data_IF_005711540891
#
_entry.id   IF_005711540891
#
_cell.length_a   1.000
_cell.length_b   1.000
_cell.length_c   1.000
_cell.angle_alpha   90.00
_cell.angle_beta   90.00
_cell.angle_gamma   90.00
#
_symmetry.space_group_name_H-M   'P 1'
#
loop_
_entity.id
_entity.type
_entity.pdbx_description
1 polymer ?
#
# COMPACT_ATOMS: atom_id res chain seq x y z
N UNK A 1 -9.00 9.35 63.68
CA UNK A 1 -9.21 10.46 62.49
C UNK A 1 -9.03 9.47 60.89
N UNK A 2 -10.00 9.91 60.52
CA UNK A 2 -9.68 8.89 58.64
C UNK A 2 -9.02 10.23 58.11
N UNK A 3 -8.25 10.04 56.86
CA UNK A 3 -7.98 10.33 55.54
C UNK A 3 -7.27 9.32 54.83
N UNK A 4 -8.05 8.46 53.81
CA UNK A 4 -7.79 8.29 52.54
C UNK A 4 -6.90 8.81 51.79
N UNK A 5 -5.97 8.28 51.15
CA UNK A 5 -5.01 8.77 50.12
C UNK A 5 -4.92 7.36 48.84
N UNK A 6 -5.67 7.60 47.87
CA UNK A 6 -5.44 7.15 46.49
C UNK A 6 -5.11 8.30 45.54
N UNK A 7 -3.97 7.94 45.38
CA UNK A 7 -3.46 8.38 44.23
C UNK A 7 -3.20 7.48 42.98
N UNK A 8 -4.26 7.71 41.62
CA UNK A 8 -3.95 7.48 40.71
C UNK A 8 -2.86 8.48 39.67
N UNK A 9 -1.88 7.85 39.25
CA UNK A 9 -1.96 8.43 37.28
C UNK A 9 0.09 7.81 37.63
N UNK A 10 -0.24 6.50 36.94
CA UNK A 10 1.02 6.57 35.72
C UNK A 10 0.72 6.49 34.66
N UNK A 11 0.89 7.60 34.03
CA UNK A 11 0.96 7.98 32.62
C UNK A 11 1.65 7.15 32.13
N UNK A 12 0.88 5.54 31.49
CA UNK A 12 1.45 4.67 30.42
C UNK A 12 1.54 6.11 29.05
N UNK A 13 2.21 6.50 29.07
CA UNK A 13 2.57 6.98 27.79
C UNK A 13 3.46 6.12 27.12
N UNK A 14 2.90 5.06 26.45
CA UNK A 14 3.44 4.07 25.47
C UNK A 14 4.02 4.54 24.12
N UNK A 15 4.82 4.87 23.98
CA UNK A 15 6.08 4.93 23.15
C UNK A 15 5.27 4.43 22.15
N UNK A 16 4.70 4.27 21.14
CA UNK A 16 4.17 3.33 19.85
C UNK A 16 5.21 3.12 18.82
N UNK A 17 5.15 1.81 19.01
CA UNK A 17 6.38 0.81 18.22
C UNK A 17 6.20 0.82 16.71
N UNK A 18 4.64 1.60 16.21
CA UNK A 18 4.31 1.59 15.12
C UNK A 18 3.86 2.93 13.88
N UNK A 19 4.67 3.94 14.48
CA UNK A 19 4.63 4.88 14.26
C UNK A 19 5.42 5.57 13.11
N UNK A 20 6.86 5.00 13.33
CA UNK A 20 7.97 5.00 12.05
C UNK A 20 7.20 4.41 10.68
N UNK A 21 6.82 3.01 10.41
CA UNK A 21 6.85 2.10 9.60
C UNK A 21 6.15 2.32 8.70
N UNK A 22 4.39 2.73 9.29
CA UNK A 22 3.35 2.79 8.17
C UNK A 22 3.60 4.45 7.62
N UNK A 23 4.17 5.10 7.96
CA UNK A 23 4.26 6.86 7.23
C UNK A 23 5.53 6.37 6.76
N UNK A 24 6.69 5.92 6.90
CA UNK A 24 7.72 5.54 6.22
C UNK A 24 7.08 4.90 4.90
N UNK A 25 6.70 3.75 4.90
CA UNK A 25 6.10 3.19 3.74
C UNK A 25 5.12 3.95 2.83
N UNK A 26 4.14 4.99 3.12
CA UNK A 26 3.31 5.90 2.52
C UNK A 26 4.30 7.05 1.76
N UNK A 27 5.30 7.57 2.74
CA UNK A 27 5.86 8.49 1.80
C UNK A 27 7.00 7.87 1.14
N UNK A 28 7.56 6.81 0.88
CA UNK A 28 7.98 6.09 -0.31
C UNK A 28 7.47 6.07 -1.03
N UNK A 29 5.55 5.52 -0.99
CA UNK A 29 4.84 5.09 -1.86
C UNK A 29 4.86 6.70 -3.08
N UNK A 30 4.59 7.93 -2.30
CA UNK A 30 4.18 9.06 -2.88
C UNK A 30 5.58 9.53 -3.25
N UNK A 31 6.81 9.03 -2.83
CA UNK A 31 8.19 9.44 -3.71
C UNK A 31 8.05 8.33 -4.32
N UNK A 32 8.00 7.49 -4.92
CA UNK A 32 7.82 6.69 -5.90
C UNK A 32 6.90 7.06 -7.68
N UNK A 33 5.68 7.43 -6.90
CA UNK A 33 4.69 8.25 -8.15
C UNK A 33 5.50 9.37 -8.30
N UNK A 34 6.04 10.22 -7.33
CA UNK A 34 6.27 11.88 -8.17
C UNK A 34 7.27 11.24 -8.23
N UNK A 35 8.49 10.70 -8.35
CA UNK A 35 9.68 11.03 -9.11
C UNK A 35 9.80 9.42 -9.96
N UNK A 36 8.48 9.02 -10.54
CA UNK A 36 8.54 7.89 -11.64
C UNK A 36 9.86 8.35 -12.53
N UNK A 37 9.55 8.64 -13.40
CA UNK A 37 10.48 9.02 -14.61
C UNK A 37 11.49 9.34 -14.23
N UNK A 38 11.94 10.04 -12.90
CA UNK A 38 13.52 9.59 -12.60
C UNK A 38 13.90 9.14 -12.30
N UNK A 39 13.29 8.22 -11.64
CA UNK A 39 13.76 6.96 -10.86
C UNK A 39 13.62 5.81 -12.10
N UNK A 40 13.02 5.45 -13.39
CA UNK A 40 12.90 4.85 -14.40
C UNK A 40 14.20 4.80 -15.03
N UNK A 41 14.25 6.26 -15.35
CA UNK A 41 16.01 6.63 -15.67
C UNK A 41 17.27 6.49 -15.40
N UNK A 42 16.96 6.86 -13.95
CA UNK A 42 18.41 6.37 -13.22
C UNK A 42 18.51 5.28 -13.14
N UNK A 43 17.53 4.08 -12.85
CA UNK A 43 17.76 2.42 -12.81
C UNK A 43 18.38 2.26 -14.18
N UNK A 44 17.82 2.87 -15.12
CA UNK A 44 18.13 2.12 -16.66
C UNK A 44 19.90 2.78 -17.02
N UNK A 45 20.25 4.26 -16.14
CA UNK A 45 21.09 4.32 -16.53
C UNK A 45 22.13 3.07 -15.72
N UNK A 46 21.69 2.94 -14.28
CA UNK A 46 22.96 1.75 -13.65
C UNK A 46 22.60 0.59 -14.58
N UNK A 47 21.62 0.28 -15.07
CA UNK A 47 21.32 -1.19 -15.62
C UNK A 47 22.76 -1.39 -17.28
N UNK A 48 22.85 -0.01 -17.18
CA UNK A 48 23.39 0.16 -18.42
C UNK A 48 24.84 0.76 -18.81
N UNK A 49 25.01 0.64 -17.64
CA UNK A 49 26.62 1.52 -16.81
C UNK A 49 27.37 -0.74 -16.81
N UNK A 50 28.41 -0.70 -17.63
CA UNK A 50 29.37 -1.91 -17.81
C UNK A 50 30.09 -2.31 -16.07
N UNK A 51 30.27 -0.92 -15.36
CA UNK A 51 30.68 -1.01 -14.18
C UNK A 51 29.91 -1.67 -12.74
N UNK A 52 29.01 -1.35 -12.89
CA UNK A 52 27.63 -2.04 -12.21
C UNK A 52 27.50 -3.25 -12.17
N UNK A 53 28.17 -4.27 -12.61
CA UNK A 53 28.25 -5.47 -12.67
C UNK A 53 27.23 -6.31 -11.96
N UNK A 54 27.46 -5.88 -10.50
CA UNK A 54 27.18 -6.32 -9.50
C UNK A 54 25.37 -6.22 -8.94
N UNK A 55 24.64 -4.78 -9.78
CA UNK A 55 23.69 -4.31 -9.59
C UNK A 55 22.97 -4.61 -10.79
N UNK A 56 23.57 -4.53 -11.95
CA UNK A 56 22.71 -4.72 -13.84
C UNK A 56 21.48 -5.57 -13.14
N UNK A 57 21.28 -6.81 -12.73
CA UNK A 57 20.60 -7.72 -12.60
C UNK A 57 19.27 -7.34 -11.98
N UNK A 58 19.49 -6.73 -10.77
CA UNK A 58 18.69 -6.01 -9.88
C UNK A 58 18.08 -4.77 -10.41
N UNK A 59 18.72 -3.95 -11.15
CA UNK A 59 18.43 -2.83 -12.04
C UNK A 59 17.34 -3.04 -12.92
N UNK A 60 17.67 -4.51 -13.66
CA UNK A 60 17.06 -4.71 -15.00
C UNK A 60 15.33 -5.36 -14.19
N UNK A 61 15.67 -5.98 -12.84
CA UNK A 61 14.12 -6.37 -12.39
C UNK A 61 13.30 -5.12 -12.11
N UNK A 62 14.28 -4.26 -11.61
CA UNK A 62 13.32 -2.91 -11.18
C UNK A 62 12.44 -2.73 -12.21
N UNK A 63 13.56 -2.41 -13.44
CA UNK A 63 12.85 -1.44 -14.92
C UNK A 63 11.56 -2.37 -15.17
N UNK A 64 12.24 -3.59 -15.34
CA UNK A 64 10.96 -4.97 -15.83
C UNK A 64 9.62 -4.52 -14.90
N UNK A 65 9.87 -4.85 -13.65
CA UNK A 65 8.41 -4.36 -12.42
C UNK A 65 7.69 -2.73 -12.75
N UNK A 66 8.85 -1.70 -13.50
CA UNK A 66 8.34 -0.25 -12.97
C UNK A 66 7.44 -0.28 -14.71
N UNK A 67 7.98 -0.76 -15.93
CA UNK A 67 7.29 -1.16 -17.12
C UNK A 67 5.81 -2.05 -17.11
N UNK A 68 5.67 -2.18 -15.81
CA UNK A 68 4.58 -2.97 -16.03
C UNK A 68 2.88 -2.77 -15.48
N UNK A 69 2.06 -2.71 -15.81
CA UNK A 69 1.17 -2.45 -15.70
C UNK A 69 0.23 -2.66 -14.37
N UNK A 70 0.52 -4.02 -14.01
CA UNK A 70 0.11 -5.08 -12.80
C UNK A 70 1.08 -4.19 -11.41
N UNK A 71 2.18 -3.37 -11.62
CA UNK A 71 2.72 -3.24 -10.69
C UNK A 71 2.38 -1.78 -10.23
N UNK A 72 2.05 -0.71 -11.29
CA UNK A 72 1.68 0.51 -11.24
C UNK A 72 0.26 0.67 -10.86
N UNK A 73 -0.72 -0.36 -11.18
CA UNK A 73 -2.06 -0.58 -10.57
C UNK A 73 -2.00 -0.89 -8.97
N UNK A 74 -1.41 -1.84 -8.59
CA UNK A 74 -0.82 -2.14 -6.96
C UNK A 74 0.09 -1.24 -6.36
N UNK A 75 1.03 -0.01 -6.48
CA UNK A 75 1.37 1.03 -6.44
C UNK A 75 0.30 2.47 -6.04
N UNK A 76 -0.95 2.84 -7.17
CA UNK A 76 -1.92 3.55 -6.91
C UNK A 76 -2.48 2.65 -5.52
N UNK A 77 -3.25 1.53 -5.99
CA UNK A 77 -4.03 0.42 -4.54
C UNK A 77 -3.39 0.88 -3.16
N UNK A 78 -2.39 0.68 -3.10
CA UNK A 78 -1.62 0.88 -2.26
C UNK A 78 -1.50 2.05 -1.79
N UNK A 79 -1.29 3.11 -2.37
CA UNK A 79 -1.28 4.75 -2.10
C UNK A 79 -2.36 5.20 -1.02
N UNK A 80 -3.81 4.42 -2.16
CA UNK A 80 -5.27 4.75 -1.86
C UNK A 80 -5.52 4.20 -0.18
N UNK A 81 -4.58 2.78 -0.04
CA UNK A 81 -5.23 1.87 1.13
C UNK A 81 -3.89 2.78 2.38
N UNK A 82 -3.03 2.87 2.04
CA UNK A 82 -1.93 3.72 2.93
C UNK A 82 -1.80 5.13 3.52
N UNK A 83 -2.90 5.78 2.41
CA UNK A 83 -3.38 7.16 3.09
C UNK A 83 -4.11 7.19 4.03
N UNK A 84 -5.50 6.01 3.70
CA UNK A 84 -5.92 6.17 4.95
C UNK A 84 -5.75 5.99 6.18
N UNK A 85 -5.02 4.99 6.10
CA UNK A 85 -4.35 4.35 7.27
C UNK A 85 -3.16 5.34 8.15
N UNK A 86 -2.36 6.06 7.10
CA UNK A 86 -1.87 7.09 7.52
C UNK A 86 -1.93 8.74 7.97
N UNK A 87 -3.41 9.07 7.52
CA UNK A 87 -4.48 10.32 8.30
C UNK A 87 -5.15 9.71 9.34
N UNK A 88 -5.49 8.29 9.61
CA UNK A 88 -6.04 7.70 10.94
C UNK A 88 -5.30 8.01 12.08
N UNK A 89 -3.64 7.09 11.62
CA UNK A 89 -2.32 7.04 12.43
C UNK A 89 -2.42 8.64 13.03
N UNK A 90 -1.82 9.78 12.41
CA UNK A 90 -2.08 11.20 12.59
C UNK A 90 -2.83 11.75 13.32
N UNK A 91 -4.09 11.36 12.85
CA UNK A 91 -5.37 11.82 13.84
C UNK A 91 -5.61 10.85 15.35
N UNK A 92 -5.18 9.89 15.47
CA UNK A 92 -4.91 9.29 16.82
C UNK A 92 -3.87 9.51 17.14
N UNK A 93 -2.94 10.38 17.19
CA UNK A 93 -1.46 10.27 17.62
C UNK A 93 -1.16 12.03 18.33
N UNK A 94 -2.73 12.46 17.87
CA UNK A 94 -2.37 14.29 18.31
C UNK A 94 -2.71 13.40 20.17
N UNK A 95 -2.21 14.72 21.34
CA UNK A 95 -2.51 14.91 22.26
C UNK A 95 -3.53 15.07 23.00
N UNK A 96 -4.37 16.08 21.85
CA UNK A 96 -5.68 16.16 22.47
C UNK A 96 -6.98 15.31 22.38
N UNK A 97 -6.80 14.08 21.83
CA UNK A 97 -8.01 13.08 21.39
C UNK A 97 -8.31 12.28 22.38
N UNK A 98 -9.60 12.46 22.66
CA UNK A 98 -10.64 11.93 24.04
C UNK A 98 -10.95 10.40 23.13
N UNK A 99 -11.49 9.59 23.75
CA UNK A 99 -11.80 8.21 23.40
C UNK A 99 -13.06 8.24 21.99
N UNK A 100 -14.17 9.38 22.51
CA UNK A 100 -15.32 9.12 21.68
C UNK A 100 -14.78 9.28 20.47
N UNK A 101 -13.87 10.70 20.27
CA UNK A 101 -12.86 11.00 19.05
C UNK A 101 -12.35 9.94 18.75
N UNK A 102 -11.55 9.41 19.30
CA UNK A 102 -11.09 7.96 18.62
C UNK A 102 -11.57 7.09 18.18
N UNK A 103 -12.77 6.86 18.48
CA UNK A 103 -14.13 6.25 17.70
C UNK A 103 -14.80 6.68 16.69
N UNK A 104 -14.58 7.35 16.99
CA UNK A 104 -15.16 8.12 15.38
C UNK A 104 -14.15 8.34 13.98
N UNK A 105 -12.87 8.73 14.51
CA UNK A 105 -12.09 8.12 13.25
C UNK A 105 -12.09 7.09 12.73
N UNK A 106 -12.01 5.70 13.69
CA UNK A 106 -11.47 4.60 13.31
C UNK A 106 -12.88 4.34 12.32
N UNK A 107 -14.58 4.91 12.73
CA UNK A 107 -15.28 4.39 11.93
C UNK A 107 -15.16 4.93 10.35
N UNK A 108 -14.33 6.71 10.59
CA UNK A 108 -14.66 7.25 9.20
C UNK A 108 -13.56 6.12 8.52
N UNK A 109 -12.30 6.05 9.22
CA UNK A 109 -11.32 5.07 8.29
C UNK A 109 -12.03 4.04 8.13
N UNK A 110 -13.25 3.16 8.55
CA UNK A 110 -13.41 1.49 8.25
C UNK A 110 -14.31 2.08 7.07
N UNK A 111 -15.06 2.87 6.96
CA UNK A 111 -16.15 3.49 6.06
C UNK A 111 -15.47 3.67 4.44
N UNK A 112 -13.94 4.66 4.77
CA UNK A 112 -13.28 5.14 3.74
C UNK A 112 -12.82 3.81 3.53
N UNK A 113 -11.91 2.66 3.78
CA UNK A 113 -11.74 1.54 3.69
C UNK A 113 -12.46 0.23 2.76
N UNK A 114 -13.59 0.33 3.53
CA UNK A 114 -14.89 -0.43 2.86
C UNK A 114 -15.35 -0.06 1.10
N UNK A 115 -15.26 1.19 0.93
CA UNK A 115 -15.64 2.21 -0.02
C UNK A 115 -14.97 2.21 -1.34
N UNK A 116 -13.30 1.82 -0.73
CA UNK A 116 -12.50 1.46 -1.49
C UNK A 116 -13.08 0.35 -2.52
N UNK A 117 -13.35 -0.98 -1.97
CA UNK A 117 -13.24 -2.31 -2.45
C UNK A 117 -14.75 -2.45 -3.09
N UNK A 118 -15.93 -1.28 -2.74
CA UNK A 118 -17.42 -1.72 -3.68
C UNK A 118 -17.17 -0.31 -4.56
N UNK A 119 -16.77 0.62 -4.76
CA UNK A 119 -16.95 2.33 -5.34
C UNK A 119 -15.99 1.99 -6.49
N UNK A 120 -14.94 1.86 -5.78
CA UNK A 120 -13.49 2.83 -6.26
C UNK A 120 -12.05 2.13 -7.40
N UNK A 121 -12.92 0.47 -8.00
CA UNK A 121 -12.34 0.00 -9.19
C UNK A 121 -11.93 0.73 -10.23
N UNK A 122 -13.35 1.36 -11.05
CA UNK A 122 -13.13 2.19 -11.61
C UNK A 122 -12.19 3.27 -11.77
N UNK A 123 -12.83 3.89 -10.80
CA UNK A 123 -11.98 5.28 -10.18
C UNK A 123 -10.14 5.33 -10.27
N UNK A 124 -9.67 3.62 -9.41
CA UNK A 124 -8.34 3.24 -9.49
C UNK A 124 -7.91 2.77 -10.85
N UNK A 125 -8.68 2.34 -11.75
CA UNK A 125 -8.22 2.09 -13.22
C UNK A 125 -7.89 2.57 -13.97
N UNK A 126 -8.83 4.13 -14.06
CA UNK A 126 -8.66 5.01 -14.50
C UNK A 126 -7.38 6.06 -14.21
N UNK A 127 -6.93 6.14 -12.73
CA UNK A 127 -5.92 7.10 -12.37
C UNK A 127 -4.59 6.09 -13.07
N UNK A 128 -4.83 4.45 -12.89
CA UNK A 128 -3.57 3.81 -13.36
C UNK A 128 -3.16 3.91 -14.80
N UNK A 129 -4.54 3.74 -15.27
CA UNK A 129 -4.55 3.81 -17.58
C UNK A 129 -3.56 5.59 -17.47
N UNK A 130 -3.99 6.83 -17.05
CA UNK A 130 -3.92 7.65 -16.62
C UNK A 130 -2.04 8.01 -16.68
N UNK A 131 -2.22 7.76 -15.38
CA UNK A 131 -0.38 7.35 -15.17
C UNK A 131 0.50 6.43 -16.28
N UNK A 132 -0.21 5.22 -16.64
CA UNK A 132 0.64 4.44 -17.47
C UNK A 132 0.87 5.28 -18.87
N UNK A 133 -0.31 5.62 -19.58
CA UNK A 133 -0.07 6.65 -20.63
C UNK A 133 0.56 8.34 -20.43
N UNK A 134 0.94 8.52 -18.94
CA UNK A 134 1.82 9.67 -18.89
C UNK A 134 3.41 9.30 -18.97
N UNK A 135 3.44 7.73 -18.74
CA UNK A 135 4.85 7.34 -18.38
C UNK A 135 5.26 6.65 -19.33
N UNK A 136 4.34 6.21 -20.27
CA UNK A 136 4.70 5.25 -21.62
C UNK A 136 4.91 3.85 -20.88
N UNK A 137 3.96 3.83 -20.08
CA UNK A 137 3.63 1.99 -19.48
C UNK A 137 2.76 1.90 -20.33
N UNK A 138 3.09 0.38 -21.30
CA UNK A 138 2.34 -0.58 -22.26
C UNK A 138 0.89 -0.70 -21.39
N UNK A 139 -0.29 -0.43 -21.56
CA UNK A 139 -1.83 -0.67 -20.69
C UNK A 139 -2.50 -1.45 -21.55
N UNK A 140 -2.36 -3.12 -21.05
CA UNK A 140 -3.24 -4.39 -21.54
C UNK A 140 -4.34 -4.23 -21.80
N UNK A 141 -5.06 -4.94 -22.79
CA UNK A 141 -6.47 -5.01 -23.58
C UNK A 141 -7.35 -5.52 -22.25
N UNK A 142 -8.15 -5.64 -21.52
CA UNK A 142 -8.76 -5.52 -20.40
C UNK A 142 -9.73 -7.04 -21.19
N UNK A 143 -9.89 -7.07 -21.96
CA UNK A 143 -10.55 -8.24 -22.58
C UNK A 143 -9.92 -9.46 -22.88
N UNK A 144 -8.68 -9.02 -22.64
CA UNK A 144 -7.72 -10.79 -22.84
C UNK A 144 -7.41 -11.27 -21.56
N UNK A 145 -7.37 -12.44 -21.88
CA UNK A 145 -6.46 -13.79 -20.64
C UNK A 145 -5.55 -12.55 -20.08
N UNK A 146 -5.80 -12.68 -18.80
CA UNK A 146 -4.59 -12.54 -17.75
C UNK A 146 -3.32 -13.58 -18.08
N UNK A 147 -2.27 -13.04 -18.36
CA UNK A 147 -0.71 -13.89 -18.16
C UNK A 147 0.06 -12.90 -17.03
N UNK A 148 0.65 -14.08 -16.06
CA UNK A 148 1.48 -12.67 -15.70
C UNK A 148 2.82 -12.80 -16.23
N UNK A 149 3.31 -11.28 -16.26
CA UNK A 149 4.61 -11.01 -16.99
C UNK A 149 6.12 -12.10 -16.63
N UNK A 150 6.64 -12.14 -17.86
CA UNK A 150 7.71 -13.55 -17.37
C UNK A 150 7.10 -15.31 -17.25
N UNK A 151 5.75 -15.30 -17.07
CA UNK A 151 5.32 -17.08 -17.22
C UNK A 151 4.78 -17.08 -18.55
N UNK A 152 5.06 -18.54 -18.81
CA UNK A 152 4.53 -18.63 -20.27
C UNK A 152 2.85 -19.00 -20.41
N UNK A 153 2.58 -18.35 -21.89
CA UNK A 153 0.77 -18.50 -22.44
C UNK A 153 0.21 -19.73 -21.66
N UNK A 154 0.55 -21.02 -21.52
CA UNK A 154 0.45 -22.64 -21.01
C UNK A 154 -0.20 -22.32 -19.87
N UNK A 155 0.37 -21.40 -18.87
CA UNK A 155 0.03 -21.25 -17.67
C UNK A 155 -1.06 -19.59 -17.73
N UNK A 156 -1.57 -19.44 -18.97
CA UNK A 156 -2.68 -18.17 -18.83
C UNK A 156 -3.79 -18.48 -17.66
N UNK A 157 -3.71 -17.68 -16.80
CA UNK A 157 -5.38 -17.71 -16.41
C UNK A 157 -6.26 -17.52 -17.37
N UNK A 158 -7.59 -18.55 -16.41
CA UNK A 158 -8.70 -18.44 -17.30
C UNK A 158 -9.55 -17.09 -17.17
N UNK A 159 -9.04 -16.07 -15.95
CA UNK A 159 -9.65 -15.21 -16.01
C UNK A 159 -9.07 -13.69 -16.95
N UNK A 160 -10.36 -13.25 -17.12
CA UNK A 160 -9.85 -12.02 -18.20
C UNK A 160 -8.93 -10.73 -17.30
N UNK A 161 -8.11 -9.89 -17.86
CA UNK A 161 -7.17 -9.16 -16.85
C UNK A 161 -7.88 -8.14 -16.61
N UNK A 162 -9.24 -7.62 -16.46
CA UNK A 162 -10.27 -7.31 -15.70
C UNK A 162 -10.55 -8.11 -14.29
N UNK A 163 -11.34 -9.00 -14.86
CA UNK A 163 -11.30 -9.87 -13.97
C UNK A 163 -10.25 -10.10 -12.99
N UNK A 164 -9.27 -10.73 -13.46
CA UNK A 164 -7.80 -10.58 -12.24
C UNK A 164 -8.21 -9.19 -11.83
N UNK A 165 -7.46 -8.14 -12.17
CA UNK A 165 -7.47 -7.09 -11.23
C UNK A 165 -8.87 -6.80 -10.13
N UNK A 166 -9.60 -6.95 -10.77
CA UNK A 166 -10.70 -6.78 -9.93
C UNK A 166 -10.61 -7.91 -8.81
N UNK A 167 -10.21 -9.22 -9.11
CA UNK A 167 -10.49 -10.02 -8.18
C UNK A 167 -9.11 -9.62 -6.96
N UNK A 168 -7.97 -9.15 -7.82
CA UNK A 168 -6.93 -8.66 -6.88
C UNK A 168 -7.29 -7.57 -6.00
N UNK A 169 -8.05 -6.52 -6.29
CA UNK A 169 -8.47 -5.40 -5.59
C UNK A 169 -9.23 -6.21 -4.39
N UNK A 170 -10.35 -6.82 -4.86
CA UNK A 170 -11.24 -7.44 -3.59
C UNK A 170 -9.94 -8.38 -2.95
N UNK A 171 -9.37 -8.80 -2.69
CA UNK A 171 -8.30 -10.05 -2.25
C UNK A 171 -7.28 -9.72 -1.28
N UNK A 172 -6.13 -8.96 -2.24
CA UNK A 172 -4.93 -8.63 -1.90
C UNK A 172 -5.31 -7.06 -0.88
N UNK A 173 -6.25 -6.26 -0.71
CA UNK A 173 -6.47 -5.22 -0.15
C UNK A 173 -7.19 -6.05 1.10
N UNK A 174 -7.73 -7.27 1.33
CA UNK A 174 -8.74 -7.98 2.66
C UNK A 174 -7.25 -8.46 3.34
N UNK A 175 -6.28 -9.44 2.20
CA UNK A 175 -5.66 -10.34 3.12
C UNK A 175 -4.21 -9.73 3.42
N UNK A 176 -3.92 -8.45 3.49
CA UNK A 176 -3.06 -7.64 3.55
C UNK A 176 -3.90 -6.77 4.96
N UNK A 177 -4.81 -6.39 5.57
CA UNK A 177 -5.11 -6.09 6.75
C UNK A 177 -5.55 -7.48 7.16
N UNK A 178 -6.25 -8.74 6.67
CA UNK A 178 -6.67 -9.91 7.77
C UNK A 178 -5.03 -10.28 8.37
N UNK A 179 -3.89 -10.90 7.44
CA UNK A 179 -2.89 -11.51 7.68
C UNK A 179 -2.29 -10.53 8.80
N UNK A 180 -2.35 -8.62 8.90
CA UNK A 180 -1.84 -8.34 9.36
C UNK A 180 -1.91 -8.06 10.65
N UNK A 181 -3.41 -8.15 10.48
CA UNK A 181 -4.43 -8.23 12.24
C UNK A 181 -4.29 -9.24 13.12
N UNK A 182 -4.43 -10.70 12.21
CA UNK A 182 -3.51 -11.42 12.80
C UNK A 182 -2.36 -11.59 13.73
N UNK A 183 -1.13 -11.52 12.62
CA UNK A 183 0.11 -11.65 12.97
C UNK A 183 0.76 -10.44 14.34
N UNK A 184 -0.04 -9.38 14.10
CA UNK A 184 0.52 -8.10 15.07
C UNK A 184 -0.39 -7.81 16.46
N UNK A 185 -1.67 -8.40 16.71
CA UNK A 185 -2.24 -8.49 17.49
C UNK A 185 -2.15 -10.12 18.14
N UNK A 186 -1.69 -10.87 17.88
CA UNK A 186 -1.11 -12.23 18.75
C UNK A 186 -0.01 -12.40 20.03
N UNK A 187 0.92 -11.22 19.15
CA UNK A 187 2.33 -11.23 20.77
C UNK A 187 2.05 -10.32 21.40
N UNK A 188 0.51 -9.45 21.51
CA UNK A 188 0.69 -8.62 22.42
C UNK A 188 -0.65 -8.97 23.36
N UNK A 189 -0.72 -10.18 23.27
CA UNK A 189 -1.49 -11.09 24.20
C UNK A 189 -0.61 -12.35 25.27
N UNK A 190 0.31 -12.15 24.75
CA UNK A 190 1.37 -12.93 25.23
C UNK A 190 2.26 -12.33 26.18
N UNK A 191 2.17 -11.93 26.70
CA UNK A 191 3.26 -11.02 28.04
C UNK A 191 2.70 -10.69 29.00
#
# INVERSE_FOLDING_TARGET
MKVHGRGSNQESSLRRPGDTRWGSHYSTIVSVISLFSPIVSLVNIIQNDPKNDSVRTEASAILFAMEDFEFVFILHLMEMVLSITYELSQSLQRKDQDLANAIALVRVAKVRLQNLKSVKFDVLLDLTTEFCKKHDVDIPNMGDFYCPKGRSRRNASTLKFWEFFKFMYFDKSMKLLIVWKMKTSYTIFKQ
#
